data_IF_716989736613
#
_entry.id   IF_716989736613
#
_cell.length_a   1.000
_cell.length_b   1.000
_cell.length_c   1.000
_cell.angle_alpha   90.00
_cell.angle_beta   90.00
_cell.angle_gamma   90.00
#
_symmetry.space_group_name_H-M   'P 1'
#
loop_
_entity.id
_entity.type
_entity.pdbx_description
1 polymer ?
#
# COMPACT_ATOMS: atom_id res chain seq x y z
N UNK A 1 5.38 -9.93 10.48
CA UNK A 1 4.55 -9.83 11.60
C UNK A 1 4.38 -11.24 11.74
N UNK A 2 4.76 -12.24 12.88
CA UNK A 2 4.63 -13.86 12.90
C UNK A 2 2.92 -13.57 13.65
N UNK A 3 1.42 -13.46 13.42
CA UNK A 3 0.69 -13.40 14.04
C UNK A 3 -0.01 -14.94 14.47
N UNK A 4 1.41 -15.97 14.97
CA UNK A 4 0.96 -17.19 15.60
C UNK A 4 1.59 -17.10 16.14
N UNK A 5 1.90 -16.66 17.48
CA UNK A 5 3.06 -16.76 18.49
C UNK A 5 1.80 -16.26 19.76
N UNK A 6 2.74 -17.12 20.86
CA UNK A 6 1.72 -17.16 22.03
C UNK A 6 1.41 -15.36 22.84
N UNK A 7 1.10 -14.41 21.79
CA UNK A 7 0.59 -13.67 22.16
C UNK A 7 -0.67 -13.56 21.21
N UNK A 8 -1.45 -14.18 20.55
CA UNK A 8 -2.50 -14.27 19.85
C UNK A 8 -3.23 -15.76 20.22
N UNK A 9 -4.58 -15.16 19.76
CA UNK A 9 -5.63 -16.19 20.55
C UNK A 9 -6.01 -16.34 18.58
N UNK A 10 -5.81 -17.74 18.36
CA UNK A 10 -6.12 -18.24 17.01
C UNK A 10 -7.62 -18.97 16.66
N UNK A 11 -7.84 -18.89 15.50
CA UNK A 11 -9.41 -19.95 15.32
C UNK A 11 -9.13 -20.35 13.48
N UNK A 12 -8.71 -21.44 14.10
CA UNK A 12 -9.35 -22.07 11.89
C UNK A 12 -10.53 -22.45 11.82
N UNK A 13 -10.45 -22.25 10.73
CA UNK A 13 -12.10 -22.71 9.60
C UNK A 13 -11.67 -23.45 8.58
N UNK A 14 -12.10 -24.22 7.59
CA UNK A 14 -12.20 -24.83 6.41
C UNK A 14 -13.40 -24.11 5.64
N UNK A 15 -12.87 -23.82 4.29
CA UNK A 15 -13.96 -23.00 3.54
C UNK A 15 -13.86 -23.97 1.74
N UNK A 16 -14.47 -23.45 0.90
CA UNK A 16 -14.65 -23.84 -0.50
C UNK A 16 -13.78 -25.29 -0.83
N UNK A 17 -15.23 -25.96 -0.08
CA UNK A 17 -15.19 -27.60 -0.21
C UNK A 17 -13.65 -28.01 0.56
N UNK A 18 -13.49 -27.56 1.69
CA UNK A 18 -12.71 -28.05 2.15
C UNK A 18 -10.97 -27.86 1.79
N UNK A 19 -10.68 -26.92 0.47
CA UNK A 19 -9.43 -26.34 -0.26
C UNK A 19 -9.04 -25.33 0.10
N UNK A 20 -9.19 -25.00 1.43
CA UNK A 20 -9.05 -23.58 1.77
C UNK A 20 -8.75 -23.49 3.35
N UNK A 21 -7.79 -22.80 4.27
CA UNK A 21 -7.95 -23.16 5.31
C UNK A 21 -8.05 -21.37 5.61
N UNK A 22 -9.25 -20.94 6.33
CA UNK A 22 -8.88 -19.45 7.14
C UNK A 22 -8.47 -20.08 8.49
N UNK A 23 -7.25 -18.99 8.92
CA UNK A 23 -6.82 -19.05 10.05
C UNK A 23 -6.63 -17.47 10.41
N UNK A 24 -7.68 -17.27 11.96
CA UNK A 24 -8.00 -16.00 12.05
C UNK A 24 -7.13 -15.69 13.35
N UNK A 25 -6.72 -14.31 13.48
CA UNK A 25 -5.68 -14.45 14.69
C UNK A 25 -6.08 -12.64 14.77
N UNK A 26 -5.84 -12.70 16.81
CA UNK A 26 -6.42 -11.75 17.36
C UNK A 26 -5.15 -11.87 18.31
N UNK A 27 -4.73 -10.53 18.89
CA UNK A 27 -3.95 -10.09 19.84
C UNK A 27 -4.44 -10.30 20.89
N UNK A 28 -3.45 -10.97 21.90
CA UNK A 28 -4.27 -11.37 23.52
C UNK A 28 -4.67 -9.79 24.24
N UNK A 29 -5.91 -10.08 25.58
CA UNK A 29 -5.96 -8.97 26.07
C UNK A 29 -4.71 -8.51 27.16
N UNK A 30 -3.35 -8.67 27.24
CA UNK A 30 -2.23 -8.84 27.87
C UNK A 30 -1.91 -7.21 27.10
N UNK A 31 -1.88 -7.48 26.26
CA UNK A 31 -0.95 -6.13 25.21
C UNK A 31 -2.29 -5.29 24.82
N UNK A 32 -2.04 -4.13 25.77
CA UNK A 32 -2.84 -3.15 25.74
C UNK A 32 -2.32 -1.77 25.08
N UNK A 33 -1.04 -1.89 24.05
CA UNK A 33 -0.48 -0.46 23.18
C UNK A 33 -1.18 -0.99 22.07
N UNK A 34 -1.28 -1.91 21.73
CA UNK A 34 -2.14 -2.47 20.30
C UNK A 34 -2.93 -3.34 20.45
N UNK A 35 -3.57 -3.20 19.60
CA UNK A 35 -5.00 -4.43 18.95
C UNK A 35 -4.55 -4.98 17.35
N UNK A 36 -4.22 -5.95 17.60
CA UNK A 36 -3.63 -6.17 15.86
C UNK A 36 -4.91 -8.34 16.07
N UNK A 37 -5.30 -8.02 14.46
CA UNK A 37 -6.60 -8.96 14.19
C UNK A 37 -6.56 -8.74 12.57
N UNK A 38 -6.81 -10.27 11.89
CA UNK A 38 -7.21 -10.51 10.38
C UNK A 38 -7.31 -11.96 10.87
N UNK A 39 -6.72 -12.02 9.42
CA UNK A 39 -6.75 -13.81 8.86
C UNK A 39 -5.56 -14.11 8.03
N UNK A 40 -5.47 -15.55 8.04
CA UNK A 40 -4.73 -15.78 6.50
C UNK A 40 -5.46 -16.86 5.82
N UNK A 41 -5.74 -16.57 4.71
CA UNK A 41 -6.11 -17.49 3.92
C UNK A 41 -4.59 -18.41 3.12
N UNK A 42 -5.28 -19.89 3.34
CA UNK A 42 -4.02 -20.71 3.75
C UNK A 42 -4.86 -22.06 2.36
N UNK A 43 -4.05 -22.47 1.52
CA UNK A 43 -4.32 -24.00 0.33
C UNK A 43 -4.17 -25.22 1.12
N UNK A 44 -5.29 -25.68 1.66
CA UNK A 44 -5.21 -26.54 2.16
C UNK A 44 -4.37 -27.52 1.45
N UNK A 45 -3.97 -28.15 0.16
CA UNK A 45 -3.72 -29.48 -0.05
C UNK A 45 -1.97 -28.71 -0.03
N UNK A 46 -1.10 -27.92 0.11
CA UNK A 46 0.18 -27.27 0.02
C UNK A 46 0.67 -26.61 1.01
N UNK A 47 -0.43 -26.12 2.24
CA UNK A 47 -0.21 -25.09 3.05
C UNK A 47 0.42 -24.02 2.81
N UNK A 48 0.64 -23.20 1.57
CA UNK A 48 1.00 -22.22 0.85
C UNK A 48 0.05 -20.64 1.33
N UNK A 49 0.59 -19.81 1.96
CA UNK A 49 -0.56 -19.07 2.37
C UNK A 49 -0.62 -18.10 0.77
N UNK A 50 -2.23 -17.61 0.78
CA UNK A 50 -2.63 -17.38 -0.63
C UNK A 50 -3.18 -15.72 -0.30
N UNK A 51 -3.71 -15.73 0.92
CA UNK A 51 -3.56 -14.30 1.22
C UNK A 51 -3.97 -14.00 2.52
N UNK A 52 -3.27 -13.05 3.14
CA UNK A 52 -3.25 -11.65 4.47
C UNK A 52 -3.66 -10.62 4.78
N UNK A 53 -4.61 -10.86 5.76
CA UNK A 53 -5.19 -9.31 6.02
C UNK A 53 -5.12 -9.04 7.49
N UNK A 54 -4.73 -7.88 7.86
CA UNK A 54 -3.91 -7.75 8.95
C UNK A 54 -4.95 -6.04 9.41
N UNK A 55 -5.42 -5.87 10.50
CA UNK A 55 -5.31 -4.32 11.05
C UNK A 55 -5.12 -4.61 12.47
N UNK A 56 -4.17 -3.60 12.89
CA UNK A 56 -3.14 -2.70 13.64
C UNK A 56 -4.22 -1.22 14.19
N UNK A 57 -4.81 -1.67 15.41
CA UNK A 57 -5.14 -0.29 15.74
C UNK A 57 -4.05 -0.15 17.23
N UNK A 58 -3.30 1.19 17.03
CA UNK A 58 -2.18 1.15 18.13
C UNK A 58 -3.31 2.57 18.91
N UNK A 59 -2.93 1.92 20.24
CA UNK A 59 -3.47 2.97 21.47
C UNK A 59 -2.53 3.60 22.08
N UNK A 60 -2.44 5.36 22.21
CA UNK A 60 -1.78 5.89 22.31
C UNK A 60 -0.59 5.85 21.96
N UNK A 61 -0.47 5.66 21.33
CA UNK A 61 1.13 5.96 20.22
C UNK A 61 1.62 7.00 20.46
N UNK A 62 2.75 7.01 20.48
CA UNK A 62 3.96 8.39 20.85
C UNK A 62 3.81 8.79 19.52
N UNK A 63 3.70 10.08 19.26
CA UNK A 63 3.84 11.18 18.48
C UNK A 63 5.38 11.21 17.91
N UNK A 64 5.48 11.62 16.70
CA UNK A 64 6.66 11.87 16.08
C UNK A 64 6.83 13.15 15.24
N UNK A 65 7.78 13.56 16.02
CA UNK A 65 8.59 14.92 15.14
C UNK A 65 8.44 15.03 13.35
N UNK A 66 7.41 16.39 13.07
CA UNK A 66 7.73 16.80 11.48
C UNK A 66 7.61 18.05 11.72
N UNK A 67 8.93 18.71 11.80
CA UNK A 67 8.83 20.29 11.53
C UNK A 67 8.14 21.06 12.70
N UNK A 68 7.28 21.98 12.06
CA UNK A 68 6.17 22.64 13.16
C UNK A 68 4.74 21.42 13.74
N UNK A 69 5.59 20.34 13.55
CA UNK A 69 4.38 19.35 13.58
C UNK A 69 4.32 17.93 14.03
N UNK A 70 3.52 17.18 14.55
CA UNK A 70 4.05 16.17 15.01
C UNK A 70 2.63 15.30 14.72
N UNK A 71 2.99 13.93 14.38
CA UNK A 71 1.99 13.31 14.05
C UNK A 71 1.85 11.71 14.68
N UNK A 72 1.28 10.65 14.81
CA UNK A 72 0.76 9.55 15.05
C UNK A 72 -0.19 8.64 14.03
N UNK A 73 0.67 7.40 14.00
CA UNK A 73 -0.54 6.31 13.09
C UNK A 73 -1.56 5.62 13.99
N UNK A 74 -2.91 6.15 13.71
CA UNK A 74 -3.38 5.34 14.73
C UNK A 74 -3.96 3.94 14.37
N UNK A 75 -3.94 3.68 13.05
CA UNK A 75 -4.34 2.43 12.85
C UNK A 75 -3.71 2.48 11.15
N UNK A 76 -3.20 1.01 11.02
CA UNK A 76 -3.02 0.66 9.67
C UNK A 76 -3.81 -0.80 9.21
N UNK A 77 -4.45 -0.89 8.15
CA UNK A 77 -4.65 -2.07 7.90
C UNK A 77 -4.19 -2.40 6.32
N UNK A 78 -3.84 -3.82 6.16
CA UNK A 78 -2.53 -4.60 5.55
C UNK A 78 -3.61 -5.63 4.75
N UNK A 79 -3.66 -5.90 3.31
CA UNK A 79 -3.81 -6.84 2.64
C UNK A 79 -3.32 -7.58 1.36
N UNK A 80 -2.18 -8.31 1.71
CA UNK A 80 -1.58 -9.03 1.00
C UNK A 80 -2.57 -10.25 0.18
N UNK A 81 -2.12 -10.18 -1.31
CA UNK A 81 -2.43 -11.43 -2.01
C UNK A 81 -1.43 -12.20 -3.00
N UNK A 82 -1.15 -13.15 -2.56
CA UNK A 82 0.14 -14.13 -3.13
C UNK A 82 -0.39 -14.96 -4.26
N UNK A 83 0.55 -14.70 -5.72
CA UNK A 83 0.27 -15.98 -6.49
C UNK A 83 1.77 -16.79 -6.64
N UNK A 84 0.89 -17.94 -7.55
CA UNK A 84 2.04 -18.95 -7.62
C UNK A 84 2.46 -18.42 -9.02
N UNK A 85 3.69 -18.32 -9.05
CA UNK A 85 4.58 -18.56 -10.19
C UNK A 85 4.89 -19.72 -11.36
N UNK A 86 3.80 -20.12 -12.54
CA UNK A 86 3.83 -21.54 -13.23
C UNK A 86 5.63 -21.80 -13.51
N UNK A 87 6.46 -20.76 -13.86
CA UNK A 87 7.85 -21.55 -14.44
C UNK A 87 8.68 -21.44 -13.03
N UNK A 88 8.81 -20.29 -12.23
CA UNK A 88 9.62 -21.00 -10.84
C UNK A 88 9.23 -21.91 -9.66
N UNK A 89 7.82 -21.99 -9.68
CA UNK A 89 7.06 -22.41 -8.40
C UNK A 89 7.22 -21.46 -6.97
N UNK A 90 7.82 -20.32 -7.09
CA UNK A 90 8.20 -19.34 -6.40
C UNK A 90 6.69 -18.67 -5.97
N UNK A 91 6.46 -18.31 -4.78
CA UNK A 91 5.34 -17.31 -4.99
C UNK A 91 5.87 -15.85 -4.82
N UNK A 92 4.83 -15.35 -5.08
CA UNK A 92 4.96 -13.49 -5.22
C UNK A 92 3.96 -12.75 -4.43
N UNK A 93 4.03 -11.30 -4.32
CA UNK A 93 3.05 -10.34 -3.87
C UNK A 93 2.20 -9.99 -5.45
N UNK A 94 1.08 -10.26 -5.46
CA UNK A 94 0.78 -10.35 -6.49
C UNK A 94 -0.22 -8.94 -6.49
N UNK A 95 -0.42 -8.55 -5.53
CA UNK A 95 -1.16 -7.50 -5.15
C UNK A 95 -1.23 -6.98 -3.53
N UNK A 96 -0.99 -6.07 -3.15
CA UNK A 96 -1.32 -5.33 -1.81
C UNK A 96 -1.85 -4.26 -1.55
N UNK A 97 -2.66 -3.87 -0.49
CA UNK A 97 -3.08 -2.41 -0.24
C UNK A 97 -2.78 -2.51 1.36
N UNK A 98 -2.22 -1.09 1.63
CA UNK A 98 -2.02 -0.57 2.81
C UNK A 98 -2.70 0.73 3.01
N UNK A 99 -3.99 0.84 3.67
CA UNK A 99 -4.29 1.89 4.15
C UNK A 99 -3.60 2.38 5.44
N UNK A 100 -3.51 3.69 6.06
CA UNK A 100 -3.40 3.95 7.69
C UNK A 100 -4.28 5.52 7.79
N UNK A 101 -4.37 5.38 8.97
CA UNK A 101 -4.70 6.33 9.40
C UNK A 101 -3.79 7.56 10.35
N UNK A 102 -3.87 8.64 9.84
CA UNK A 102 -2.23 9.47 10.80
C UNK A 102 -3.28 10.38 11.47
N UNK A 103 -2.77 10.73 12.64
CA UNK A 103 -3.34 11.43 13.49
C UNK A 103 -2.33 13.05 13.09
N UNK A 104 -2.94 14.01 13.15
CA UNK A 104 -1.44 14.92 12.72
C UNK A 104 -2.02 16.29 14.22
N UNK A 105 -0.61 16.91 14.61
CA UNK A 105 -1.32 18.31 15.69
C UNK A 105 -0.18 19.04 15.59
N UNK A 106 -0.14 20.41 16.55
CA UNK A 106 0.89 20.98 16.23
C UNK A 106 1.59 20.54 17.71
N UNK A 107 2.30 21.20 18.46
CA UNK A 107 3.35 21.08 19.82
C UNK A 107 1.94 21.50 20.94
N UNK A 108 1.25 22.39 20.59
CA UNK A 108 0.35 23.28 21.55
C UNK A 108 -1.19 22.46 21.76
N UNK A 109 -1.19 21.97 20.61
CA UNK A 109 -2.71 21.12 20.51
C UNK A 109 -3.69 21.99 19.62
N UNK A 110 -3.07 23.13 19.14
CA UNK A 110 -4.08 24.45 18.68
C UNK A 110 -5.08 23.56 17.51
N UNK A 111 -4.48 22.38 17.02
CA UNK A 111 -5.56 21.51 16.10
C UNK A 111 -4.90 20.15 15.89
N UNK A 112 -6.06 19.81 15.43
CA UNK A 112 -5.89 18.47 15.35
C UNK A 112 -6.48 18.17 13.58
N UNK A 113 -5.94 17.16 12.72
CA UNK A 113 -6.11 16.79 11.65
C UNK A 113 -5.81 15.50 11.38
N UNK A 114 -6.57 14.37 10.47
CA UNK A 114 -6.90 13.09 10.25
C UNK A 114 -6.58 13.02 8.83
N UNK A 115 -5.70 12.13 8.44
CA UNK A 115 -5.52 11.71 7.05
C UNK A 115 -5.61 10.16 6.76
N UNK A 116 -6.28 10.13 5.79
CA UNK A 116 -6.08 8.98 5.36
C UNK A 116 -4.90 8.43 4.11
N UNK A 117 -4.21 7.63 4.09
CA UNK A 117 -3.33 7.15 3.14
C UNK A 117 -3.52 5.60 3.14
N UNK A 118 -3.90 5.33 1.36
CA UNK A 118 -3.76 4.07 0.80
C UNK A 118 -2.62 4.38 -0.13
N UNK A 119 -1.82 3.34 0.05
CA UNK A 119 -1.13 2.37 -0.74
C UNK A 119 -1.72 1.20 -2.46
N UNK A 120 -1.53 1.42 -3.14
CA UNK A 120 -2.24 0.30 -3.91
C UNK A 120 -0.88 -0.51 -4.80
N UNK A 121 -0.17 -1.58 -4.28
CA UNK A 121 0.73 -2.18 -5.66
C UNK A 121 -0.04 -3.11 -5.81
N UNK A 122 0.12 -3.19 -7.39
CA UNK A 122 0.03 -4.78 -8.40
C UNK A 122 1.43 -4.82 -9.06
N UNK A 123 1.71 -6.03 -8.76
CA UNK A 123 3.23 -6.75 -9.84
C UNK A 123 2.31 -7.15 -10.85
N UNK A 124 2.94 -6.73 -12.14
CA UNK A 124 2.59 -7.29 -13.95
C UNK A 124 3.98 -7.80 -13.95
N UNK A 125 4.21 -9.18 -14.37
CA UNK A 125 5.13 -9.94 -14.35
C UNK A 125 6.39 -9.75 -13.89
N UNK A 126 6.21 -10.80 -12.59
CA UNK A 126 7.36 -10.60 -11.53
C UNK A 126 8.79 -10.66 -11.77
N UNK A 127 8.71 -11.95 -13.04
CA UNK A 127 10.10 -12.62 -13.54
C UNK A 127 9.90 -11.88 -14.87
N UNK A 128 9.01 -10.89 -15.20
CA UNK A 128 9.23 -10.27 -16.72
C UNK A 128 10.73 -10.36 -17.09
N UNK A 129 11.51 -10.27 -18.39
CA UNK A 129 12.91 -9.50 -18.49
C UNK A 129 12.57 -8.33 -20.01
N UNK A 130 12.31 -7.14 -19.63
CA UNK A 130 12.06 -6.43 -20.65
C UNK A 130 13.10 -5.85 -20.49
N UNK A 131 13.45 -5.56 -21.57
CA UNK A 131 14.87 -4.38 -22.42
C UNK A 131 14.51 -2.56 -21.84
N UNK A 132 15.26 -1.73 -20.86
CA UNK A 132 14.66 -1.06 -20.52
C UNK A 132 15.75 0.22 -21.56
N UNK A 133 15.17 0.78 -22.48
CA UNK A 133 16.36 1.98 -23.36
C UNK A 133 15.54 3.09 -22.58
N UNK A 134 17.11 3.77 -22.03
CA UNK A 134 16.93 5.01 -21.36
C UNK A 134 16.18 6.03 -22.70
N UNK A 135 15.39 6.24 -22.12
CA UNK A 135 14.70 7.57 -23.47
C UNK A 135 14.87 8.69 -22.85
N UNK A 136 15.19 9.28 -21.24
CA UNK A 136 14.90 10.36 -20.91
C UNK A 136 16.09 10.16 -19.71
N UNK A 137 17.23 11.72 -19.16
CA UNK A 137 17.98 11.41 -18.14
C UNK A 137 17.21 11.22 -17.09
N UNK A 138 18.11 10.57 -16.58
CA UNK A 138 18.18 9.72 -14.83
C UNK A 138 17.85 11.63 -13.58
N UNK A 139 18.33 12.55 -14.16
CA UNK A 139 18.36 13.96 -13.26
C UNK A 139 17.10 14.42 -14.05
N UNK A 140 16.53 14.17 -14.83
CA UNK A 140 15.39 15.06 -15.50
C UNK A 140 13.91 14.92 -14.48
N UNK A 141 13.94 15.80 -13.99
CA UNK A 141 12.34 15.67 -13.28
C UNK A 141 11.55 15.41 -13.94
N UNK A 142 10.78 14.26 -13.37
CA UNK A 142 9.00 13.66 -13.92
C UNK A 142 8.27 14.80 -14.69
N UNK A 143 7.98 15.39 -14.21
CA UNK A 143 6.57 16.43 -14.28
C UNK A 143 7.53 17.64 -15.84
N UNK A 144 8.57 17.53 -15.53
CA UNK A 144 9.13 18.25 -16.98
C UNK A 144 9.63 17.50 -18.12
N UNK A 145 9.47 15.95 -17.96
CA UNK A 145 9.23 14.75 -19.43
C UNK A 145 8.08 15.32 -19.80
N UNK A 146 8.53 15.48 -21.69
CA UNK A 146 7.93 16.23 -22.30
C UNK A 146 7.81 14.32 -23.07
N UNK A 147 6.47 14.36 -22.42
CA UNK A 147 6.05 12.63 -23.02
C UNK A 147 4.81 13.12 -22.99
N UNK A 148 4.06 12.61 -24.49
CA UNK A 148 2.67 12.87 -24.90
C UNK A 148 1.98 11.59 -23.79
N UNK A 149 0.46 12.17 -23.47
CA UNK A 149 -0.39 11.30 -22.56
C UNK A 149 -1.16 10.46 -23.81
N UNK A 150 -1.00 9.24 -23.29
CA UNK A 150 -1.50 8.11 -23.95
C UNK A 150 -2.80 7.45 -23.23
N UNK A 151 -3.81 7.91 -23.56
CA UNK A 151 -5.09 7.37 -22.78
C UNK A 151 -5.65 5.94 -23.27
N UNK A 152 -5.10 5.47 -24.43
CA UNK A 152 -5.42 3.87 -24.66
C UNK A 152 -4.29 3.10 -23.77
N UNK A 153 -3.65 3.85 -22.74
CA UNK A 153 -2.81 2.98 -22.06
C UNK A 153 -3.50 3.39 -20.43
N UNK A 154 -3.71 4.15 -19.99
CA UNK A 154 -5.16 4.58 -19.17
C UNK A 154 -6.03 3.92 -19.11
N UNK A 155 -6.96 4.25 -20.16
CA UNK A 155 -8.16 3.16 -20.46
C UNK A 155 -7.87 1.61 -20.68
N UNK A 156 -6.82 1.22 -20.89
CA UNK A 156 -6.36 -0.30 -20.71
C UNK A 156 -5.71 -0.87 -19.23
N UNK A 157 -5.81 -0.04 -18.12
CA UNK A 157 -5.16 -0.47 -17.14
C UNK A 157 -6.21 0.01 -15.83
N UNK A 158 -7.32 -1.44 -15.63
CA UNK A 158 -7.74 -1.17 -14.54
C UNK A 158 -7.48 -0.89 -12.54
N UNK A 159 -6.32 -0.67 -12.81
CA UNK A 159 -5.91 -0.58 -11.56
C UNK A 159 -6.29 0.32 -11.00
N UNK A 160 -5.80 2.25 -11.93
CA UNK A 160 -5.85 3.17 -12.15
C UNK A 160 -7.22 4.00 -12.76
N UNK A 161 -8.57 3.90 -11.80
CA UNK A 161 -9.25 4.39 -12.50
C UNK A 161 -8.97 6.27 -12.83
N UNK A 162 -9.41 6.63 -14.07
CA UNK A 162 -8.55 7.80 -14.19
C UNK A 162 -9.94 8.62 -14.26
N UNK A 163 -10.17 9.41 -12.98
CA UNK A 163 -10.86 10.39 -12.84
C UNK A 163 -10.92 12.36 -13.52
N UNK A 164 -12.39 12.84 -13.24
CA UNK A 164 -11.89 14.31 -14.24
C UNK A 164 -10.93 14.93 -13.36
N UNK A 165 -10.47 15.07 -12.20
CA UNK A 165 -9.48 15.32 -11.53
C UNK A 165 -8.33 15.05 -11.69
N UNK A 166 -7.78 13.90 -12.23
CA UNK A 166 -6.90 13.78 -12.56
C UNK A 166 -6.52 14.01 -14.03
N UNK A 167 -7.66 13.58 -14.88
CA UNK A 167 -7.34 14.31 -16.06
C UNK A 167 -7.34 16.00 -16.30
N UNK A 168 -8.07 16.56 -15.41
CA UNK A 168 -7.74 17.98 -15.13
C UNK A 168 -6.40 18.30 -14.76
N UNK A 169 -5.77 17.54 -13.39
CA UNK A 169 -4.26 17.81 -13.23
C UNK A 169 -3.07 17.77 -14.48
N UNK A 170 -3.70 16.80 -15.25
CA UNK A 170 -2.95 16.72 -16.37
C UNK A 170 -2.77 17.53 -17.52
N UNK A 171 -3.58 17.64 -17.77
CA UNK A 171 -4.15 18.83 -18.80
C UNK A 171 -3.65 19.97 -18.42
N UNK A 172 -3.48 20.84 -17.07
CA UNK A 172 -3.45 21.88 -16.40
C UNK A 172 -1.96 21.87 -16.29
N UNK A 173 -0.99 20.81 -15.79
CA UNK A 173 0.50 20.80 -16.15
C UNK A 173 1.09 20.73 -17.43
N UNK A 174 0.55 20.55 -18.58
CA UNK A 174 0.97 20.05 -20.01
C UNK A 174 0.81 21.45 -20.22
N UNK A 175 -0.06 22.41 -19.95
CA UNK A 175 0.04 24.01 -20.03
C UNK A 175 0.85 24.83 -20.27
N UNK A 176 1.70 25.21 -21.04
CA UNK A 176 3.28 26.06 -20.85
C UNK A 176 3.07 27.26 -20.16
N UNK A 177 1.51 27.93 -20.30
CA UNK A 177 1.47 29.42 -19.40
C UNK A 177 1.60 28.75 -18.12
N UNK A 178 0.85 27.77 -17.61
CA UNK A 178 0.53 27.65 -16.07
C UNK A 178 2.37 26.77 -15.71
N UNK A 179 3.08 28.21 -15.58
CA UNK A 179 4.53 27.79 -14.93
C UNK A 179 4.37 27.13 -13.92
N UNK A 180 4.79 25.77 -13.90
CA UNK A 180 4.80 24.79 -12.61
C UNK A 180 5.64 24.98 -12.10
N UNK A 181 6.12 25.15 -10.89
CA UNK A 181 7.08 25.36 -10.28
C UNK A 181 7.02 24.31 -9.12
N UNK A 182 8.14 22.67 -9.48
CA UNK A 182 8.16 22.17 -8.78
C UNK A 182 9.59 22.54 -7.71
N UNK A 183 8.96 21.73 -6.69
CA UNK A 183 10.23 21.46 -5.88
C UNK A 183 10.56 20.18 -5.53
N UNK A 184 11.68 19.93 -5.92
CA UNK A 184 12.72 18.26 -6.06
C UNK A 184 13.72 18.06 -5.14
N UNK A 185 13.35 17.04 -4.23
CA UNK A 185 15.23 16.89 -3.72
C UNK A 185 15.87 16.50 -3.85
N UNK A 186 15.89 16.01 -5.71
CA UNK A 186 16.86 15.95 -6.31
C UNK A 186 17.80 17.12 -6.53
N UNK A 187 19.20 16.56 -6.12
CA UNK A 187 20.62 17.97 -6.55
C UNK A 187 20.57 17.83 -7.53
N UNK A 188 20.32 18.66 -8.24
CA UNK A 188 21.30 18.66 -10.09
C UNK A 188 22.71 18.57 -10.20
#
# INVERSE_FOLDING_TARGET
MNATGDDFELSESSFDHGSKIKLSFKTLPHIKTENTFGEYIVNAENNAIERFHLITETKNAPFQESGNSRYRTISSEREISLAKLPKSKKYFIASSKLTSKIEQTDETKSYTSFYDVTYIMTTTENEGDFKVKKNVSSSKDIFKIKYPYNTDYWNTQNQLLQTDEMLNFIKNVQNPANGFKVRSNIKN
#
